data_IF_310934433777
#
_entry.id   IF_310934433777
#
_cell.length_a   1.000
_cell.length_b   1.000
_cell.length_c   1.000
_cell.angle_alpha   90.00
_cell.angle_beta   90.00
_cell.angle_gamma   90.00
#
_symmetry.space_group_name_H-M   'P 1'
#
loop_
_entity.id
_entity.type
_entity.pdbx_description
1 polymer ?
#
# COMPACT_ATOMS: atom_id res chain seq x y z
N UNK A 1 -0.35 30.17 5.84
CA UNK A 1 -0.25 28.83 5.02
C UNK A 1 -1.48 28.31 4.21
N UNK A 2 -2.51 28.36 4.87
CA UNK A 2 -3.94 28.41 3.97
C UNK A 2 -4.24 29.20 3.19
N UNK A 3 -3.97 30.39 3.00
CA UNK A 3 -4.27 31.57 1.53
C UNK A 3 -3.59 30.82 0.40
N UNK A 4 -2.24 30.66 0.50
CA UNK A 4 -1.12 30.76 -0.33
C UNK A 4 -1.72 28.79 -1.08
N UNK A 5 -2.31 28.27 -0.38
CA UNK A 5 -2.72 26.50 -0.81
C UNK A 5 -3.89 27.18 -1.74
N UNK A 6 -4.99 27.79 -0.83
CA UNK A 6 -6.25 27.99 -2.01
C UNK A 6 -5.67 28.50 -2.73
N UNK A 7 -4.77 29.80 -3.19
CA UNK A 7 -4.52 30.41 -4.68
C UNK A 7 -3.70 29.36 -5.37
N UNK A 8 -3.00 28.76 -4.91
CA UNK A 8 -2.78 27.66 -5.52
C UNK A 8 -3.55 26.98 -6.64
N UNK A 9 -4.30 25.84 -5.71
CA UNK A 9 -5.51 25.31 -6.31
C UNK A 9 -6.75 26.04 -7.03
N UNK A 10 -6.69 27.09 -6.63
CA UNK A 10 -7.45 28.18 -7.64
C UNK A 10 -6.73 28.27 -9.41
N UNK A 11 -5.33 28.57 -8.93
CA UNK A 11 -4.47 29.10 -10.41
C UNK A 11 -4.26 27.55 -11.24
N UNK A 12 -4.48 26.27 -10.49
CA UNK A 12 -4.15 24.85 -11.04
C UNK A 12 -5.37 24.54 -11.51
N UNK A 13 -6.63 25.21 -11.22
CA UNK A 13 -8.03 24.75 -11.36
C UNK A 13 -8.24 25.77 -12.43
N UNK A 14 -8.04 26.42 -12.26
CA UNK A 14 -8.48 27.31 -14.00
C UNK A 14 -7.25 26.81 -14.86
N UNK A 15 -6.15 26.52 -14.56
CA UNK A 15 -5.17 26.45 -15.62
C UNK A 15 -5.68 24.83 -16.08
N UNK A 16 -5.90 23.75 -15.13
CA UNK A 16 -6.56 22.69 -15.56
C UNK A 16 -7.76 23.10 -16.81
N UNK A 17 -8.74 24.11 -16.34
CA UNK A 17 -9.87 24.39 -17.13
C UNK A 17 -9.57 24.87 -18.95
N UNK A 18 -8.57 25.73 -18.15
CA UNK A 18 -7.91 26.15 -19.96
C UNK A 18 -7.85 25.36 -20.99
N UNK A 19 -6.75 24.32 -20.16
CA UNK A 19 -6.05 22.83 -20.93
C UNK A 19 -7.35 22.46 -21.58
N UNK A 20 -7.99 21.90 -20.75
CA UNK A 20 -9.33 20.92 -21.29
C UNK A 20 -10.25 21.55 -21.98
N UNK A 21 -10.74 22.91 -21.61
CA UNK A 21 -11.30 23.75 -23.23
C UNK A 21 -10.37 24.01 -24.56
N UNK A 22 -9.06 24.16 -24.12
CA UNK A 22 -8.25 23.91 -25.80
C UNK A 22 -8.39 22.68 -26.14
N UNK A 23 -8.61 21.45 -25.68
CA UNK A 23 -8.66 20.59 -25.81
C UNK A 23 -9.95 19.67 -26.30
N UNK A 24 -11.07 20.56 -26.23
CA UNK A 24 -12.53 20.61 -26.49
C UNK A 24 -12.97 19.47 -25.96
N UNK A 25 -12.42 19.10 -24.97
CA UNK A 25 -13.02 18.41 -23.62
C UNK A 25 -13.77 18.47 -22.89
N UNK A 26 -14.38 19.87 -22.76
CA UNK A 26 -15.33 20.99 -22.56
C UNK A 26 -16.92 20.07 -22.23
N UNK A 27 -17.06 19.70 -21.22
CA UNK A 27 -18.82 19.00 -21.22
C UNK A 27 -18.73 19.07 -19.78
N UNK A 28 -19.29 19.73 -19.29
CA UNK A 28 -20.28 18.84 -18.09
C UNK A 28 -21.10 17.84 -18.05
N UNK A 29 -20.36 16.49 -17.87
CA UNK A 29 -21.19 15.48 -17.75
C UNK A 29 -19.85 14.50 -16.75
N UNK A 30 -20.23 13.87 -15.85
CA UNK A 30 -19.38 13.19 -14.80
C UNK A 30 -19.44 11.57 -15.53
N UNK A 31 -19.60 11.30 -16.53
CA UNK A 31 -19.40 9.68 -17.37
C UNK A 31 -18.62 9.43 -18.08
N UNK A 32 -17.48 10.22 -18.60
CA UNK A 32 -16.46 9.97 -19.29
C UNK A 32 -15.77 10.88 -19.92
N UNK A 33 -14.72 10.82 -18.83
CA UNK A 33 -13.37 10.78 -18.34
C UNK A 33 -12.56 10.18 -19.04
N UNK A 34 -11.76 10.61 -20.17
CA UNK A 34 -11.20 9.11 -21.24
C UNK A 34 -9.51 8.84 -20.32
N UNK A 35 -10.49 6.96 -19.60
CA UNK A 35 -9.42 6.61 -19.44
C UNK A 35 -7.84 6.73 -19.97
N UNK A 36 -7.18 7.00 -18.98
CA UNK A 36 -5.21 7.10 -19.35
C UNK A 36 -5.19 5.69 -19.46
N UNK A 37 -4.73 5.35 -21.07
CA UNK A 37 -3.60 4.02 -20.79
C UNK A 37 -2.87 3.90 -19.88
N UNK A 38 -1.84 2.40 -19.79
CA UNK A 38 -1.19 2.89 -18.94
C UNK A 38 -0.05 2.63 -20.39
N UNK A 39 -0.03 3.04 -21.47
CA UNK A 39 1.00 2.80 -21.88
C UNK A 39 1.43 4.87 -22.21
N UNK A 40 0.00 5.44 -22.51
CA UNK A 40 -0.34 6.77 -21.93
C UNK A 40 0.69 6.96 -20.96
N UNK A 41 0.16 6.49 -19.94
CA UNK A 41 0.90 7.04 -18.45
C UNK A 41 2.44 6.75 -18.48
N UNK A 42 2.67 5.49 -18.69
CA UNK A 42 4.26 5.38 -18.27
C UNK A 42 5.36 6.19 -19.67
N UNK A 43 4.96 6.56 -20.64
CA UNK A 43 5.12 7.70 -21.72
C UNK A 43 5.26 8.99 -20.80
N UNK A 44 4.30 9.48 -20.22
CA UNK A 44 3.94 10.89 -19.57
C UNK A 44 4.69 10.77 -17.95
N UNK A 45 4.51 9.92 -17.52
CA UNK A 45 4.86 9.79 -15.86
C UNK A 45 6.30 10.56 -15.48
N UNK A 46 6.38 11.02 -14.55
CA UNK A 46 7.57 11.70 -13.76
C UNK A 46 8.58 10.85 -12.86
N UNK A 47 9.84 11.14 -13.37
CA UNK A 47 10.98 10.12 -12.81
C UNK A 47 10.88 10.11 -11.27
N UNK A 48 10.10 10.80 -10.40
CA UNK A 48 10.23 10.89 -9.22
C UNK A 48 9.15 8.97 -8.74
N UNK A 49 8.42 8.73 -9.63
CA UNK A 49 7.50 7.65 -9.83
C UNK A 49 8.01 6.35 -10.14
N UNK A 50 9.54 6.74 -10.44
CA UNK A 50 9.71 5.57 -11.05
C UNK A 50 10.80 4.77 -10.23
N UNK A 51 10.15 4.96 -8.87
CA UNK A 51 10.80 4.17 -7.58
C UNK A 51 10.55 2.82 -7.60
N UNK A 52 10.95 1.84 -7.29
CA UNK A 52 10.38 0.48 -6.92
C UNK A 52 9.59 -0.16 -5.78
N UNK A 53 8.31 0.12 -5.93
CA UNK A 53 7.85 0.20 -4.19
C UNK A 53 6.67 -0.81 -4.79
N UNK A 54 6.46 -1.78 -3.64
CA UNK A 54 5.36 -2.88 -4.37
C UNK A 54 4.39 -3.39 -2.56
N UNK A 55 3.15 -3.86 -3.07
CA UNK A 55 2.26 -4.14 -1.83
C UNK A 55 1.92 -5.24 -2.19
N UNK A 56 1.92 -6.07 -0.82
CA UNK A 56 0.70 -7.66 -1.00
C UNK A 56 -0.24 -7.39 0.20
N UNK A 57 -1.43 -7.74 -0.12
CA UNK A 57 -2.44 -7.09 0.45
C UNK A 57 -3.81 -8.40 0.79
N UNK A 58 -4.20 -8.30 1.85
CA UNK A 58 -5.52 -9.07 1.32
C UNK A 58 -6.96 -8.71 1.39
N UNK A 59 -7.15 -8.00 0.57
CA UNK A 59 -8.30 -7.03 0.43
C UNK A 59 -9.38 -8.01 0.58
N UNK A 60 -10.91 -7.04 1.52
CA UNK A 60 -11.95 -7.58 1.29
C UNK A 60 -13.17 -6.70 0.74
N UNK A 61 -13.28 -6.90 -0.18
CA UNK A 61 -13.75 -5.86 -1.45
C UNK A 61 -15.43 -5.71 -1.15
N UNK A 62 -15.80 -6.07 0.51
CA UNK A 62 -17.23 -6.06 0.81
C UNK A 62 -17.24 -6.08 2.61
N UNK A 63 -16.69 -6.16 3.68
CA UNK A 63 -17.46 -5.69 4.92
C UNK A 63 -17.96 -4.21 5.39
N UNK A 64 -18.70 -4.41 6.41
CA UNK A 64 -19.40 -2.90 6.69
C UNK A 64 -18.21 -2.30 7.56
N UNK A 65 -18.45 -0.77 7.11
CA UNK A 65 -17.97 0.03 7.58
C UNK A 65 -18.93 0.58 8.48
N UNK A 66 -18.20 0.80 10.17
CA UNK A 66 -19.31 2.21 10.43
C UNK A 66 -18.15 3.20 10.06
N UNK A 67 -18.99 4.40 9.45
CA UNK A 67 -18.80 5.29 9.21
C UNK A 67 -17.95 5.99 10.30
N UNK A 68 -17.16 6.08 10.19
CA UNK A 68 -16.26 6.84 11.27
C UNK A 68 -16.29 8.36 10.99
N UNK A 69 -17.15 9.06 11.39
CA UNK A 69 -16.58 10.30 11.00
C UNK A 69 -16.56 11.36 12.21
N UNK A 70 -15.83 10.42 13.67
CA UNK A 70 -15.03 11.05 14.96
C UNK A 70 -14.49 10.39 15.21
N UNK A 71 -13.14 10.55 15.32
CA UNK A 71 -12.17 9.63 15.66
C UNK A 71 -12.33 8.86 17.39
N UNK A 72 -13.18 9.88 17.70
CA UNK A 72 -13.40 9.46 19.77
C UNK A 72 -14.56 8.67 19.46
N UNK A 73 -15.04 8.16 18.67
CA UNK A 73 -16.09 7.29 18.66
C UNK A 73 -16.04 5.59 17.93
N UNK A 74 -14.75 5.97 17.57
CA UNK A 74 -13.98 4.55 16.97
C UNK A 74 -14.44 3.37 17.86
N UNK A 75 -14.97 2.28 16.84
CA UNK A 75 -14.53 0.96 18.29
C UNK A 75 -14.24 0.39 17.69
N UNK A 76 -12.75 -0.74 17.82
CA UNK A 76 -12.55 -2.05 16.94
C UNK A 76 -13.84 -2.81 16.77
N UNK A 77 -13.68 -3.21 15.47
CA UNK A 77 -14.51 -3.97 15.09
C UNK A 77 -15.07 -5.39 15.52
N UNK A 78 -15.47 -5.87 15.90
CA UNK A 78 -15.85 -7.56 16.68
C UNK A 78 -15.16 -7.95 16.06
N UNK A 79 -14.22 -8.70 16.40
CA UNK A 79 -12.95 -9.59 16.20
C UNK A 79 -13.42 -10.21 14.74
N UNK A 80 -13.28 -9.90 13.60
CA UNK A 80 -13.46 -10.75 12.01
C UNK A 80 -12.28 -11.82 12.86
N UNK A 81 -12.60 -13.07 13.94
CA UNK A 81 -11.83 -13.75 14.65
C UNK A 81 -11.43 -14.45 13.67
N UNK A 82 -11.12 -14.67 12.32
CA UNK A 82 -10.20 -15.65 11.79
C UNK A 82 -9.20 -14.95 10.52
N UNK A 83 -9.51 -13.50 10.15
CA UNK A 83 -9.24 -13.33 9.10
C UNK A 83 -7.44 -12.09 9.12
N UNK A 84 -7.18 -11.96 10.52
CA UNK A 84 -6.12 -10.78 11.02
C UNK A 84 -5.62 -12.08 10.96
N UNK A 85 -4.29 -11.91 9.98
CA UNK A 85 -3.18 -13.29 9.75
C UNK A 85 -3.20 -13.91 8.47
N UNK A 86 -4.06 -13.80 8.03
CA UNK A 86 -5.07 -15.23 6.80
C UNK A 86 -4.11 -14.76 5.87
N UNK A 87 -3.79 -13.33 5.54
CA UNK A 87 -2.95 -13.00 3.69
C UNK A 87 -1.27 -13.95 4.61
N UNK A 88 -0.75 -12.95 5.40
CA UNK A 88 0.80 -13.53 6.07
C UNK A 88 0.50 -15.13 5.68
N UNK A 89 0.20 -15.50 6.96
CA UNK A 89 -0.28 -17.09 6.43
C UNK A 89 0.10 -17.73 5.31
N UNK A 90 -1.05 -17.54 4.86
CA UNK A 90 -1.35 -18.16 3.33
C UNK A 90 -0.21 -18.37 2.66
N UNK A 91 0.21 -16.73 2.53
CA UNK A 91 1.91 -16.39 1.55
C UNK A 91 3.17 -17.66 2.14
N UNK A 92 3.00 -17.25 3.31
CA UNK A 92 4.10 -17.91 4.05
C UNK A 92 3.64 -19.92 3.90
N UNK A 93 2.83 -19.92 4.18
CA UNK A 93 2.14 -21.33 3.70
C UNK A 93 2.41 -21.66 2.48
N UNK A 94 2.89 -20.74 1.04
CA UNK A 94 2.44 -20.78 -0.18
C UNK A 94 4.97 -21.13 -0.39
N UNK A 95 4.94 -20.14 -0.10
CA UNK A 95 6.63 -19.54 0.06
C UNK A 95 7.37 -20.37 1.12
N UNK A 96 7.42 -20.74 1.81
CA UNK A 96 8.11 -21.16 3.48
C UNK A 96 7.09 -22.24 4.17
N UNK A 97 6.40 -23.11 3.70
CA UNK A 97 5.64 -24.33 4.34
C UNK A 97 7.06 -25.36 4.89
N UNK A 98 6.92 -25.82 6.17
CA UNK A 98 7.62 -26.74 7.10
C UNK A 98 8.96 -25.77 7.28
N UNK A 99 9.24 -24.60 7.01
CA UNK A 99 10.80 -24.25 7.09
C UNK A 99 11.34 -24.53 5.86
N UNK A 100 10.67 -24.38 4.40
CA UNK A 100 11.66 -25.06 3.23
C UNK A 100 10.88 -23.68 2.24
N UNK A 101 11.85 -23.58 1.30
CA UNK A 101 11.24 -22.66 0.14
C UNK A 101 10.81 -23.91 -0.79
N UNK A 102 9.98 -23.98 -1.92
CA UNK A 102 9.39 -24.80 -2.99
C UNK A 102 10.57 -24.79 -3.63
N UNK A 103 10.44 -26.23 -4.14
CA UNK A 103 11.33 -26.51 -5.18
C UNK A 103 11.33 -25.81 -6.72
N UNK A 104 10.01 -25.55 -7.18
CA UNK A 104 9.49 -25.08 -8.49
C UNK A 104 9.60 -23.43 -7.78
N UNK A 105 9.66 -22.65 -8.43
CA UNK A 105 9.92 -21.19 -8.83
C UNK A 105 8.67 -20.83 -9.26
N UNK A 106 7.29 -20.27 -8.77
CA UNK A 106 5.96 -19.98 -8.61
C UNK A 106 6.17 -18.41 -9.18
N UNK A 107 5.40 -18.03 -10.19
CA UNK A 107 5.19 -16.83 -10.41
C UNK A 107 4.50 -15.84 -9.96
N UNK A 108 4.62 -14.50 -9.88
CA UNK A 108 3.43 -13.78 -9.40
C UNK A 108 2.37 -13.90 -8.83
N UNK A 109 1.36 -14.32 -10.30
CA UNK A 109 0.15 -14.74 -10.99
C UNK A 109 -0.13 -16.34 -9.68
N UNK A 110 0.72 -16.94 -10.00
CA UNK A 110 0.74 -18.41 -9.47
C UNK A 110 0.59 -18.14 -7.95
N UNK A 111 1.61 -17.54 -7.16
CA UNK A 111 1.36 -17.54 -6.03
C UNK A 111 0.41 -16.52 -5.44
N UNK A 112 -0.65 -15.69 -5.82
CA UNK A 112 -1.85 -14.89 -5.66
C UNK A 112 -2.62 -15.59 -6.07
N UNK A 113 -2.95 -16.58 -7.04
CA UNK A 113 -4.15 -17.42 -7.25
C UNK A 113 -4.14 -18.98 -6.29
N UNK A 114 -3.12 -19.06 -5.95
CA UNK A 114 -2.74 -19.86 -5.06
C UNK A 114 -3.21 -19.93 -3.78
N UNK A 115 -2.73 -18.42 -3.45
CA UNK A 115 -3.53 -17.60 -1.84
C UNK A 115 -4.63 -17.38 -2.02
N UNK A 116 -5.25 -17.27 -2.67
CA UNK A 116 -6.81 -17.36 -3.33
C UNK A 116 -7.70 -18.85 -3.13
N UNK A 117 -7.13 -19.30 -3.59
CA UNK A 117 -7.68 -20.86 -3.36
C UNK A 117 -7.52 -21.74 -1.84
N UNK A 118 -6.68 -20.82 -1.19
CA UNK A 118 -6.48 -21.50 0.04
C UNK A 118 -7.09 -20.20 0.86
N UNK A 119 -7.26 -18.72 0.95
CA UNK A 119 -8.12 -18.44 1.49
C UNK A 119 -9.72 -18.29 1.86
N UNK A 120 -10.00 -19.01 0.02
CA UNK A 120 -11.20 -19.32 -0.48
C UNK A 120 -11.79 -20.89 0.77
N UNK A 121 -10.78 -21.87 0.76
CA UNK A 121 -10.69 -23.32 1.40
C UNK A 121 -10.73 -22.79 2.86
N UNK A 122 -10.43 -21.75 3.46
CA UNK A 122 -10.68 -21.53 4.91
C UNK A 122 -12.20 -20.67 5.16
N UNK A 123 -12.79 -20.18 4.25
CA UNK A 123 -13.94 -19.42 4.42
C UNK A 123 -13.52 -17.98 4.40
N UNK A 124 -12.61 -17.35 3.99
CA UNK A 124 -11.66 -16.51 3.83
C UNK A 124 -12.64 -15.60 2.90
N UNK A 125 -13.03 -14.31 2.60
CA UNK A 125 -13.61 -14.16 1.32
C UNK A 125 -12.34 -12.76 0.89
N UNK A 126 -11.81 -12.60 1.52
CA UNK A 126 -10.35 -11.55 0.91
C UNK A 126 -9.67 -12.08 -0.60
N UNK A 127 -9.74 -11.55 -1.37
CA UNK A 127 -8.76 -11.40 -2.78
C UNK A 127 -7.28 -10.97 -2.30
N UNK A 128 -6.64 -11.73 -2.41
CA UNK A 128 -5.10 -11.41 -2.79
C UNK A 128 -5.07 -10.42 -3.64
N UNK A 129 -3.96 -8.80 -3.33
CA UNK A 129 -3.90 -7.95 -4.47
C UNK A 129 -2.46 -7.88 -4.08
N UNK A 130 -1.51 -7.61 -5.13
CA UNK A 130 -0.24 -6.76 -5.89
C UNK A 130 -0.48 -5.50 -6.41
N UNK A 131 0.12 -4.33 -5.76
CA UNK A 131 0.11 -3.06 -5.84
C UNK A 131 1.25 -2.30 -6.07
N UNK A 132 1.48 -1.49 -7.35
CA UNK A 132 3.34 -0.95 -7.28
C UNK A 132 3.27 0.09 -7.93
N UNK A 133 4.27 0.64 -7.88
CA UNK A 133 4.56 2.18 -8.30
C UNK A 133 4.81 1.86 -9.83
N UNK A 134 5.20 0.72 -10.22
CA UNK A 134 5.87 0.55 -11.99
C UNK A 134 5.03 -0.76 -11.99
N UNK A 135 4.77 -0.81 -13.13
CA UNK A 135 3.79 -2.08 -13.57
C UNK A 135 5.21 -3.24 -13.69
N UNK A 136 4.79 -4.48 -12.71
CA UNK A 136 5.81 -5.40 -13.08
C UNK A 136 5.05 -6.51 -13.65
N UNK A 137 5.99 -7.49 -14.04
CA UNK A 137 5.32 -8.64 -15.32
C UNK A 137 5.34 -9.66 -14.30
N UNK A 138 3.89 -9.80 -14.32
CA UNK A 138 3.34 -10.89 -13.00
C UNK A 138 3.47 -12.27 -13.46
N UNK A 139 3.81 -12.50 -14.81
CA UNK A 139 4.24 -13.76 -15.61
C UNK A 139 5.69 -14.31 -15.07
N UNK A 140 6.34 -13.16 -13.93
CA UNK A 140 7.87 -13.68 -13.70
C UNK A 140 7.99 -14.36 -12.46
N UNK A 141 9.06 -14.56 -11.95
CA UNK A 141 9.19 -16.21 -10.79
C UNK A 141 8.96 -14.58 -9.58
N UNK A 142 7.73 -14.54 -8.45
CA UNK A 142 7.45 -14.02 -7.73
C UNK A 142 8.86 -14.09 -6.77
N UNK A 143 9.38 -12.94 -6.54
CA UNK A 143 10.31 -12.59 -5.81
C UNK A 143 9.87 -10.82 -4.35
N UNK A 144 10.22 -11.39 -3.20
CA UNK A 144 9.85 -10.28 -2.45
C UNK A 144 11.21 -9.57 -2.23
N UNK A 145 12.23 -9.75 -3.00
CA UNK A 145 13.44 -8.88 -2.68
C UNK A 145 14.16 -8.94 -4.12
N UNK A 146 14.01 -8.11 -4.97
CA UNK A 146 14.25 -8.16 -6.40
C UNK A 146 16.38 -8.85 -6.23
N UNK A 147 16.69 -9.50 -7.64
CA UNK A 147 18.17 -9.51 -7.54
C UNK A 147 19.10 -8.39 -7.41
N UNK A 148 18.16 -7.15 -8.00
CA UNK A 148 19.05 -5.61 -8.13
C UNK A 148 18.74 -5.38 -6.46
N UNK A 149 18.63 -5.86 -5.60
CA UNK A 149 18.47 -5.28 -4.61
C UNK A 149 19.95 -5.55 -3.27
N UNK A 150 21.14 -5.22 -3.93
CA UNK A 150 22.25 -6.02 -3.50
C UNK A 150 23.01 -4.94 -2.47
N UNK A 151 22.57 -3.67 -2.10
CA UNK A 151 22.74 -3.61 -0.49
C UNK A 151 22.08 -3.66 0.59
N UNK A 152 21.96 -2.93 2.12
CA UNK A 152 21.61 -3.70 2.88
C UNK A 152 20.42 -3.92 2.84
N UNK A 153 19.63 -5.15 3.86
CA UNK A 153 18.29 -5.44 3.57
C UNK A 153 18.13 -4.95 5.06
N UNK A 154 16.55 -4.25 5.17
CA UNK A 154 16.12 -3.38 6.61
C UNK A 154 14.44 -3.53 6.71
N UNK A 155 14.20 -4.09 7.88
CA UNK A 155 12.62 -4.30 7.98
C UNK A 155 12.16 -3.78 8.89
N UNK A 156 10.59 -3.24 9.21
CA UNK A 156 9.84 -2.84 10.17
C UNK A 156 9.04 -3.64 10.12
N UNK A 157 8.49 -4.39 11.20
CA UNK A 157 7.72 -5.43 11.53
C UNK A 157 6.68 -5.05 12.48
N UNK A 158 5.20 -4.60 11.89
CA UNK A 158 4.11 -4.60 13.72
C UNK A 158 3.08 -5.36 13.49
N UNK A 159 3.19 -5.88 15.03
CA UNK A 159 1.73 -7.10 15.34
C UNK A 159 1.27 -6.38 16.33
N UNK A 160 -0.19 -6.30 16.13
CA UNK A 160 -0.67 -5.93 16.90
C UNK A 160 -2.15 -6.75 17.65
N UNK A 161 -1.74 -7.24 18.63
CA UNK A 161 -3.00 -8.06 19.34
C UNK A 161 -4.52 -7.31 20.45
N UNK A 162 -4.12 -5.85 20.40
CA UNK A 162 -5.34 -5.26 21.27
C UNK A 162 -5.86 -5.75 22.44
N UNK A 163 -4.59 -6.61 22.92
CA UNK A 163 -4.91 -6.61 24.56
C UNK A 163 -5.69 -6.51 25.19
N UNK A 164 -6.76 -6.84 25.87
CA UNK A 164 -7.27 -6.21 26.99
C UNK A 164 -8.48 -5.42 26.02
N UNK A 165 -8.60 -4.72 24.81
CA UNK A 165 -9.74 -4.49 24.24
C UNK A 165 -10.37 -5.32 24.15
N UNK A 166 -12.06 -4.78 24.11
CA UNK A 166 -13.33 -5.46 24.06
C UNK A 166 -14.63 -4.71 23.54
N UNK A 167 -14.68 -5.06 22.43
CA UNK A 167 -14.67 -5.76 21.58
C UNK A 167 -13.36 -5.53 20.59
N UNK A 168 -13.03 -6.12 20.31
CA UNK A 168 -11.26 -5.99 19.17
C UNK A 168 -10.14 -6.74 19.73
N UNK A 169 -9.86 -7.68 20.57
CA UNK A 169 -8.55 -8.20 20.79
C UNK A 169 -8.38 -9.46 19.67
N UNK A 170 -6.98 -9.50 18.88
CA UNK A 170 -6.51 -10.11 18.49
C UNK A 170 -5.61 -11.22 18.72
N UNK A 171 -5.69 -12.44 17.99
CA UNK A 171 -4.50 -13.23 18.48
C UNK A 171 -3.42 -14.08 17.91
N UNK A 172 -3.58 -13.28 16.37
CA UNK A 172 -2.74 -13.70 15.33
C UNK A 172 -1.56 -13.19 14.85
N UNK A 173 -1.75 -11.51 15.50
CA UNK A 173 -0.57 -10.47 14.61
C UNK A 173 0.93 -10.80 15.44
N UNK A 174 0.81 -10.91 16.70
CA UNK A 174 2.21 -11.50 16.55
C UNK A 174 2.95 -12.82 16.13
N UNK A 175 2.45 -13.70 16.15
CA UNK A 175 2.62 -15.07 15.27
C UNK A 175 3.17 -14.70 13.63
N UNK A 176 2.14 -13.41 13.09
CA UNK A 176 2.90 -13.45 11.53
C UNK A 176 3.51 -12.85 11.45
N UNK A 177 4.40 -12.27 12.70
CA UNK A 177 5.43 -11.11 12.50
C UNK A 177 6.91 -12.12 12.89
N UNK A 178 6.47 -13.03 13.50
CA UNK A 178 7.54 -13.58 14.27
C UNK A 178 8.17 -15.01 13.23
N UNK A 179 6.74 -15.44 12.47
CA UNK A 179 6.68 -16.22 11.41
C UNK A 179 7.50 -15.24 9.98
N UNK A 180 6.95 -13.92 9.56
CA UNK A 180 7.41 -13.44 8.42
C UNK A 180 8.83 -13.24 8.69
N UNK A 181 9.10 -12.70 9.95
CA UNK A 181 10.47 -12.37 10.38
C UNK A 181 11.92 -13.34 10.13
N UNK A 182 11.16 -15.07 10.48
CA UNK A 182 12.24 -16.35 10.44
C UNK A 182 12.42 -15.75 8.60
N UNK A 183 11.05 -16.26 8.33
CA UNK A 183 11.43 -16.31 6.64
C UNK A 183 12.21 -15.24 5.85
N UNK A 184 12.30 -13.72 6.26
CA UNK A 184 13.31 -13.03 5.55
C UNK A 184 14.40 -13.29 6.10
N UNK A 185 14.98 -13.74 7.51
CA UNK A 185 16.06 -13.92 7.19
C UNK A 185 16.95 -15.58 7.16
N UNK A 186 15.80 -16.28 6.63
CA UNK A 186 16.41 -17.84 6.19
C UNK A 186 16.22 -17.39 4.86
N UNK A 187 15.82 -16.81 4.16
CA UNK A 187 15.44 -16.92 2.72
C UNK A 187 16.04 -15.86 1.81
N UNK A 188 15.86 -14.84 2.50
CA UNK A 188 16.38 -13.38 2.08
C UNK A 188 17.54 -12.68 2.40
N UNK A 189 18.33 -13.57 4.23
CA UNK A 189 19.20 -12.57 4.03
C UNK A 189 19.37 -11.53 5.10
N UNK A 190 18.19 -11.24 5.99
CA UNK A 190 18.09 -10.10 6.73
C UNK A 190 18.74 -10.27 7.68
N UNK A 191 19.82 -9.41 8.20
CA UNK A 191 20.80 -9.41 9.73
C UNK A 191 19.48 -9.01 10.52
N UNK A 192 19.28 -9.62 11.81
CA UNK A 192 18.76 -9.38 13.03
C UNK A 192 18.99 -7.76 13.34
N UNK A 193 20.03 -6.97 13.28
CA UNK A 193 20.40 -5.76 13.55
C UNK A 193 19.75 -4.90 12.94
N UNK A 194 19.46 -5.30 11.61
CA UNK A 194 18.34 -4.17 10.54
C UNK A 194 17.03 -4.70 10.98
N UNK A 195 16.71 -5.29 11.36
CA UNK A 195 14.82 -5.60 11.66
C UNK A 195 14.47 -5.06 12.93
N UNK A 196 13.12 -4.20 12.62
CA UNK A 196 13.03 -3.23 13.28
C UNK A 196 11.09 -3.92 13.79
N UNK A 197 10.83 -4.27 15.38
CA UNK A 197 10.10 -5.21 15.71
C UNK A 197 9.54 -4.43 16.51
N UNK A 198 7.82 -4.30 15.90
CA UNK A 198 6.83 -3.61 17.02
C UNK A 198 5.69 -4.34 17.78
N UNK A 199 5.44 -4.57 18.75
CA UNK A 199 4.37 -5.54 18.92
C UNK A 199 3.99 -5.00 20.47
N UNK A 200 2.55 -5.30 20.51
CA UNK A 200 2.04 -5.18 22.08
C UNK A 200 2.13 -6.41 23.32
N UNK A 201 2.85 -6.80 22.94
CA UNK A 201 2.90 -8.12 23.74
C UNK A 201 3.81 -7.64 25.50
N UNK A 202 4.02 -6.76 25.15
CA UNK A 202 5.25 -6.32 26.88
C UNK A 202 6.55 -6.61 27.18
N UNK A 203 6.94 -7.39 26.28
CA UNK A 203 8.58 -7.86 25.47
C UNK A 203 9.44 -6.38 24.55
N UNK A 204 8.60 -6.48 23.68
CA UNK A 204 9.15 -5.14 22.20
C UNK A 204 8.19 -3.95 22.54
N UNK A 205 9.21 -3.14 21.50
CA UNK A 205 8.57 -1.63 21.83
C UNK A 205 6.92 -2.06 21.37
N UNK A 206 6.28 -1.31 22.07
CA UNK A 206 4.97 -0.45 21.93
C UNK A 206 4.58 -0.10 20.67
N UNK A 207 3.41 -0.66 19.92
CA UNK A 207 3.59 -0.04 18.29
C UNK A 207 2.06 1.29 18.30
N UNK A 208 2.84 2.44 19.17
CA UNK A 208 2.14 3.44 19.50
C UNK A 208 2.08 4.03 17.95
N UNK A 209 1.56 4.80 17.81
CA UNK A 209 1.37 5.94 16.50
C UNK A 209 2.53 6.56 16.12
N UNK A 210 2.90 7.44 17.18
CA UNK A 210 4.44 8.17 17.50
C UNK A 210 5.73 6.83 17.29
N UNK A 211 5.53 5.68 18.13
CA UNK A 211 6.34 4.73 17.16
C UNK A 211 6.89 4.38 16.30
N UNK A 212 5.34 3.71 15.45
CA UNK A 212 5.37 3.03 13.89
C UNK A 212 5.94 4.15 13.38
N UNK A 213 5.48 5.56 13.46
CA UNK A 213 5.96 7.01 12.64
C UNK A 213 7.41 6.53 12.54
N UNK A 214 8.06 6.73 13.79
CA UNK A 214 9.63 6.84 14.29
C UNK A 214 10.14 5.66 13.38
N UNK A 215 9.63 4.71 13.67
CA UNK A 215 10.29 3.14 12.85
C UNK A 215 10.38 3.55 11.27
N UNK A 216 9.33 4.08 10.77
CA UNK A 216 9.18 4.35 9.26
C UNK A 216 9.72 5.54 8.73
N UNK A 217 10.36 6.53 9.42
CA UNK A 217 11.06 7.46 9.56
C UNK A 217 12.60 6.91 9.37
N UNK A 218 13.09 6.73 10.69
CA UNK A 218 14.44 5.86 10.88
C UNK A 218 14.42 4.86 9.76
N UNK A 219 14.02 4.10 9.02
CA UNK A 219 14.70 3.12 8.08
C UNK A 219 14.58 3.96 6.56
N UNK A 220 13.89 4.68 6.44
CA UNK A 220 13.91 5.57 4.87
C UNK A 220 14.72 6.25 5.24
N UNK A 221 14.87 7.15 6.26
CA UNK A 221 16.26 7.90 6.79
C UNK A 221 17.39 7.38 6.40
N UNK A 222 17.59 6.33 7.08
CA UNK A 222 18.66 5.61 6.53
C UNK A 222 18.81 4.56 5.38
N UNK A 223 18.06 4.57 4.58
CA UNK A 223 18.12 4.38 2.97
C UNK A 223 19.03 4.66 2.27
N UNK A 224 20.03 3.61 1.81
CA UNK A 224 21.08 4.04 0.29
C UNK A 224 20.30 3.15 -0.89
N UNK A 225 20.99 3.47 -2.12
CA UNK A 225 20.93 3.02 -3.55
C UNK A 225 21.22 1.85 -3.78
N UNK A 226 19.87 0.77 -3.98
CA UNK A 226 20.22 -0.76 -3.57
C UNK A 226 19.85 -1.30 -2.79
N UNK A 227 19.38 -1.12 -1.46
CA UNK A 227 18.73 -0.98 -0.13
C UNK A 227 17.37 -1.94 -0.67
N UNK A 228 17.09 -3.34 0.21
CA UNK A 228 16.02 -3.48 0.37
C UNK A 228 15.06 -3.05 1.61
N UNK A 229 14.30 -2.31 1.22
CA UNK A 229 12.76 -2.15 2.50
C UNK A 229 12.10 -3.52 2.54
N UNK A 230 12.32 -4.27 3.48
CA UNK A 230 10.57 -4.80 3.78
C UNK A 230 9.59 -4.26 5.32
N UNK A 231 8.27 -3.67 4.81
CA UNK A 231 7.75 -3.52 5.67
C UNK A 231 6.09 -4.64 5.89
N UNK A 232 6.47 -4.70 7.06
CA UNK A 232 4.93 -5.93 7.34
C UNK A 232 4.31 -5.30 8.78
N UNK A 233 2.66 -5.11 8.30
CA UNK A 233 2.06 -5.01 9.10
C UNK A 233 0.54 -6.14 9.54
N UNK A 234 0.41 -6.15 10.72
CA UNK A 234 -0.72 -7.36 10.72
C UNK A 234 -1.21 -6.68 12.28
N UNK A 235 -2.53 -6.54 11.75
CA UNK A 235 -3.42 -5.98 13.21
C UNK A 235 -4.82 -5.34 12.54
N UNK A 236 -5.88 -4.55 13.09
CA UNK A 236 -6.83 -3.82 12.43
C UNK A 236 -6.02 -2.66 11.51
N UNK A 237 -7.29 -2.77 10.55
CA UNK A 237 -7.22 -1.55 9.64
C UNK A 237 -8.58 -0.98 9.38
N UNK A 238 -8.72 0.29 9.12
CA UNK A 238 -10.53 0.59 9.12
C UNK A 238 -10.34 2.13 7.63
N UNK A 239 -11.15 2.41 7.62
CA UNK A 239 -11.57 3.02 6.57
C UNK A 239 -12.24 5.00 7.36
N UNK A 240 -11.31 6.22 6.94
CA UNK A 240 -11.92 6.99 7.28
C UNK A 240 -12.55 8.29 6.22
N UNK A 241 -13.37 8.94 6.55
CA UNK A 241 -13.73 9.77 5.40
C UNK A 241 -12.50 10.83 4.96
N UNK A 242 -12.46 10.53 3.73
CA UNK A 242 -11.73 11.22 2.85
C UNK A 242 -11.34 12.90 2.73
N UNK A 243 -10.19 13.95 3.04
CA UNK A 243 -10.40 15.01 3.58
C UNK A 243 -9.86 16.08 1.94
N UNK A 244 -9.26 15.37 1.04
CA UNK A 244 -8.74 15.90 0.03
C UNK A 244 -9.12 15.56 -1.11
N UNK A 245 -9.69 14.53 -1.64
CA UNK A 245 -10.73 14.05 -2.52
C UNK A 245 -9.96 13.11 -3.42
N UNK A 246 -8.64 12.11 -3.58
CA UNK A 246 -7.64 11.42 -3.94
C UNK A 246 -8.43 10.07 -4.26
N UNK A 247 -9.38 9.60 -3.32
CA UNK A 247 -9.97 8.60 -3.73
C UNK A 247 -11.37 8.91 -4.61
N UNK A 248 -11.78 7.89 -5.04
CA UNK A 248 -12.98 7.93 -5.87
C UNK A 248 -14.24 7.78 -4.87
N UNK A 249 -14.25 6.86 -4.06
CA UNK A 249 -14.69 6.32 -2.86
C UNK A 249 -15.50 7.33 -1.94
N UNK A 250 -14.39 8.27 -1.60
CA UNK A 250 -14.28 9.29 -0.62
C UNK A 250 -13.74 8.50 1.03
N UNK A 251 -13.21 7.48 0.99
CA UNK A 251 -12.71 6.99 2.38
C UNK A 251 -11.59 6.49 1.95
N UNK A 252 -10.12 7.47 3.05
CA UNK A 252 -8.86 6.87 3.44
C UNK A 252 -8.83 5.58 3.78
N UNK A 253 -8.16 4.69 3.82
CA UNK A 253 -7.39 4.03 4.65
C UNK A 253 -6.36 3.87 5.98
N UNK A 254 -6.74 3.37 6.44
CA UNK A 254 -6.16 3.65 8.30
C UNK A 254 -5.47 2.51 8.50
N UNK A 255 -3.87 2.61 9.17
CA UNK A 255 -3.41 1.39 9.95
C UNK A 255 -4.61 1.71 11.65
N UNK A 256 -4.88 1.07 12.07
CA UNK A 256 -4.86 1.47 13.99
C UNK A 256 -4.03 1.22 14.51
N UNK A 257 -2.80 2.14 15.33
CA UNK A 257 -1.80 1.70 16.55
C UNK A 257 -2.56 1.40 17.54
N UNK A 258 -1.64 0.83 18.55
CA UNK A 258 -2.51 0.29 19.73
C UNK A 258 -3.39 1.26 21.13
N UNK A 259 -2.27 2.93 20.46
CA UNK A 259 -3.03 4.07 20.88
C UNK A 259 -4.14 5.13 20.62
N UNK A 260 -4.56 4.21 19.42
CA UNK A 260 -5.59 4.72 18.37
C UNK A 260 -6.27 5.72 19.08
N UNK A 261 -7.39 5.08 20.73
CA UNK A 261 -8.31 5.62 21.19
C UNK A 261 -7.59 7.87 21.50
N UNK A 262 -6.51 7.45 21.67
CA UNK A 262 -5.97 8.52 22.58
C UNK A 262 -5.13 9.40 21.11
N UNK A 263 -4.75 8.96 20.50
CA UNK A 263 -3.54 9.43 19.45
C UNK A 263 -4.37 9.05 18.06
N UNK A 264 -5.34 9.00 17.83
CA UNK A 264 -5.69 8.23 16.09
C UNK A 264 -4.89 7.51 15.71
N UNK A 265 -5.73 7.17 14.28
CA UNK A 265 -5.06 6.36 13.50
C UNK A 265 -4.00 6.53 12.70
N UNK A 266 -2.90 6.15 11.77
CA UNK A 266 -1.99 6.56 10.84
C UNK A 266 -2.73 6.60 9.44
N UNK A 267 -2.73 7.28 8.28
CA UNK A 267 -3.96 7.47 7.28
C UNK A 267 -2.72 7.17 6.16
N UNK A 268 -3.54 6.65 4.96
CA UNK A 268 -2.63 6.49 3.82
C UNK A 268 -2.22 7.72 3.22
N UNK A 269 -2.15 8.82 3.62
CA UNK A 269 -1.75 10.14 3.53
C UNK A 269 -0.39 10.38 4.32
N UNK A 270 -0.40 9.73 5.66
CA UNK A 270 0.35 10.04 6.72
C UNK A 270 1.53 9.05 5.83
N UNK A 271 1.00 7.91 5.50
CA UNK A 271 1.95 6.88 5.13
C UNK A 271 2.84 6.90 4.04
N UNK A 272 1.92 7.75 2.69
CA UNK A 272 2.64 8.07 1.54
C UNK A 272 3.55 9.30 1.80
N UNK A 273 3.84 10.30 2.44
CA UNK A 273 4.66 11.35 2.91
C UNK A 273 5.64 10.46 3.66
N UNK A 274 5.55 9.62 4.49
CA UNK A 274 6.66 8.86 5.27
C UNK A 274 7.36 7.85 4.27
N UNK A 275 6.62 7.18 3.38
CA UNK A 275 7.17 6.42 2.59
C UNK A 275 7.39 6.16 1.10
N UNK A 276 6.76 6.86 0.81
CA UNK A 276 6.57 6.59 -0.89
C UNK A 276 7.63 8.24 -1.32
N UNK A 277 6.95 9.54 -0.65
CA UNK A 277 7.61 10.57 -1.02
C UNK A 277 8.95 10.72 -0.52
N UNK A 278 9.41 9.79 0.44
CA UNK A 278 11.16 10.53 0.90
C UNK A 278 11.92 9.12 0.78
N UNK A 279 11.43 8.12 0.17
CA UNK A 279 12.02 6.88 -0.08
C UNK A 279 13.35 7.17 -0.91
N UNK A 280 14.31 6.95 -1.08
CA UNK A 280 15.91 7.38 -1.93
C UNK A 280 15.62 6.58 -3.13
N UNK A 281 15.93 7.21 -4.60
CA UNK A 281 16.08 6.65 -5.47
C UNK A 281 17.05 5.17 -5.45
N UNK A 282 16.65 4.52 -6.20
CA UNK A 282 17.36 2.88 -6.54
C UNK A 282 16.99 1.79 -5.56
N UNK A 283 16.16 2.70 -4.12
CA UNK A 283 15.78 1.73 -3.22
C UNK A 283 14.74 0.85 -3.22
N UNK A 284 14.63 -0.65 -3.30
CA UNK A 284 13.63 -1.46 -3.21
C UNK A 284 13.30 -1.19 -2.21
N UNK A 285 11.52 -1.31 -2.16
CA UNK A 285 10.59 -1.36 -1.32
C UNK A 285 9.42 -2.33 -1.00
N UNK A 286 9.12 -3.30 -0.50
CA UNK A 286 8.39 -4.08 -0.52
C UNK A 286 7.43 -4.55 0.75
N UNK A 287 5.76 -4.26 0.31
CA UNK A 287 5.12 -3.99 1.77
C UNK A 287 4.00 -5.22 1.67
N UNK A 288 4.18 -5.95 3.06
CA UNK A 288 2.95 -7.10 3.37
C UNK A 288 2.10 -6.52 4.50
N UNK A 289 0.81 -6.01 3.80
CA UNK A 289 -0.46 -5.28 4.62
C UNK A 289 -0.88 -6.68 4.89
N UNK A 290 -1.66 -7.22 6.23
CA UNK A 290 -2.33 -7.99 6.59
C UNK A 290 -3.14 -7.09 7.27
N UNK A 291 -4.00 -6.30 7.23
CA UNK A 291 -5.73 -5.65 7.75
C UNK A 291 -6.60 -5.19 6.54
N UNK A 292 -8.12 -5.66 7.20
CA UNK A 292 -9.13 -4.70 5.94
C UNK A 292 -8.59 -3.49 6.01
N UNK A 293 -9.15 -3.49 5.17
CA UNK A 293 -8.98 -2.10 3.82
C UNK A 293 -7.73 -1.74 3.82
N UNK A 294 -7.08 -2.23 3.33
CA UNK A 294 -5.39 -2.35 2.78
C UNK A 294 -5.18 -2.22 1.36
N UNK A 295 -5.99 -2.41 0.69
CA UNK A 295 -5.96 -2.31 -0.74
C UNK A 295 -5.01 -1.30 -1.63
N UNK A 296 -5.18 -0.19 -0.78
CA UNK A 296 -5.36 0.96 -1.47
C UNK A 296 -4.28 1.93 -0.31
N UNK A 297 -3.71 1.36 0.47
CA UNK A 297 -3.59 1.87 1.42
C UNK A 297 -1.67 2.98 1.64
N UNK A 298 -1.40 2.54 0.25
CA UNK A 298 -0.34 3.44 0.22
C UNK A 298 -0.32 4.18 -1.21
N UNK A 299 -1.58 3.97 -1.90
CA UNK A 299 -1.66 4.89 -3.53
C UNK A 299 -1.14 4.33 -4.55
N UNK A 300 -1.03 2.89 -4.81
CA UNK A 300 0.28 2.71 -5.33
C UNK A 300 -0.87 2.84 -6.85
N UNK A 301 -0.17 3.03 -8.01
CA UNK A 301 -1.06 3.26 -8.90
C UNK A 301 -1.46 2.20 -9.86
N UNK A 302 -0.70 0.94 -9.78
CA UNK A 302 -1.17 -0.55 -10.51
C UNK A 302 -1.69 -1.39 -9.62
N UNK A 303 -2.13 -1.87 -10.33
CA UNK A 303 -2.82 -3.20 -9.97
C UNK A 303 -3.34 -4.36 -10.23
N UNK A 304 -2.90 -5.65 -9.39
CA UNK A 304 -3.11 -6.85 -9.64
C UNK A 304 -3.97 -7.71 -8.98
N UNK A 305 -5.02 -8.47 -9.09
CA UNK A 305 -5.97 -8.73 -8.22
C UNK A 305 -5.61 -10.45 -8.43
N UNK A 306 -5.43 -11.48 -7.56
CA UNK A 306 -5.30 -13.06 -7.93
C UNK A 306 -6.46 -13.48 -7.31
N UNK A 307 -8.10 -12.94 -8.10
CA UNK A 307 -9.11 -14.23 -8.77
C UNK A 307 -8.76 -14.48 -10.34
N UNK A 308 -7.85 -14.17 -11.03
CA UNK A 308 -8.29 -14.99 -12.29
C UNK A 308 -8.76 -14.13 -13.22
N UNK A 309 -9.02 -12.86 -12.92
CA UNK A 309 -9.71 -11.56 -14.19
C UNK A 309 -8.70 -11.00 -14.86
N UNK A 310 -7.47 -11.30 -14.41
CA UNK A 310 -6.31 -10.21 -15.11
C UNK A 310 -4.87 -10.96 -15.54
N UNK A 311 -4.39 -11.12 -16.71
CA UNK A 311 -3.15 -11.55 -16.69
C UNK A 311 -2.06 -10.64 -16.77
N UNK A 312 -2.02 -9.70 -16.43
CA UNK A 312 -1.21 -8.33 -16.29
C UNK A 312 -1.85 -7.08 -15.40
N UNK A 313 -0.84 -6.10 -14.46
CA UNK A 313 -0.84 -5.02 -14.06
C UNK A 313 -1.75 -4.19 -14.77
N UNK A 314 -3.00 -3.86 -14.34
CA UNK A 314 -3.46 -2.51 -15.00
C UNK A 314 -3.45 -0.94 -13.46
N UNK A 315 -3.79 0.10 -14.48
CA UNK A 315 -3.89 1.00 -13.76
C UNK A 315 -5.04 0.88 -13.01
N UNK A 316 -5.04 1.37 -11.39
CA UNK A 316 -6.59 1.54 -10.97
C UNK A 316 -7.07 2.36 -11.64
N UNK A 317 -8.64 1.85 -11.43
CA UNK A 317 -9.30 2.63 -12.46
C UNK A 317 -10.39 3.82 -11.21
N UNK A 318 -9.78 3.44 -10.06
CA UNK A 318 -10.73 4.33 -9.17
C UNK A 318 -9.31 5.31 -8.68
N UNK A 319 -8.47 5.08 -9.17
CA UNK A 319 -7.08 6.06 -8.47
C UNK A 319 -7.67 7.83 -9.56
N UNK A 320 -7.03 8.31 -8.70
CA UNK A 320 -7.14 10.06 -9.57
C UNK A 320 -5.95 10.06 -9.26
N UNK A 321 -5.36 10.42 -10.75
CA UNK A 321 -4.02 10.06 -11.19
C UNK A 321 -3.21 11.35 -10.85
N UNK A 322 -4.43 12.45 -11.43
CA UNK A 322 -4.18 14.16 -11.51
C UNK A 322 -3.60 14.31 -10.21
N UNK A 323 -4.31 13.99 -8.98
CA UNK A 323 -4.48 14.36 -8.07
C UNK A 323 -2.86 13.41 -7.22
N UNK A 324 -2.78 12.39 -7.44
CA UNK A 324 -1.86 11.79 -6.95
C UNK A 324 -0.25 12.14 -7.53
N UNK A 325 -0.41 12.87 -8.90
CA UNK A 325 1.16 13.12 -9.58
C UNK A 325 1.62 14.51 -8.84
N UNK A 326 0.23 15.42 -8.12
CA UNK A 326 0.53 16.80 -7.82
C UNK A 326 1.28 16.32 -6.74
N UNK A 327 0.49 15.13 -5.74
CA UNK A 327 0.90 15.09 -4.00
C UNK A 327 2.50 14.76 -4.27
N UNK A 328 2.54 13.84 -4.95
CA UNK A 328 4.20 13.34 -5.41
C UNK A 328 4.87 14.31 -5.45
N UNK A 329 4.93 14.78 -6.91
CA UNK A 329 5.51 15.43 -7.83
C UNK A 329 5.76 17.16 -7.53
N UNK A 330 4.54 17.62 -6.95
CA UNK A 330 4.04 19.23 -7.18
C UNK A 330 4.21 19.54 -8.64
N UNK A 331 4.32 18.54 -10.22
CA UNK A 331 4.39 18.54 -11.36
C UNK A 331 3.40 18.67 -11.92
N UNK A 332 2.26 18.76 -11.35
CA UNK A 332 0.88 18.21 -12.25
C UNK A 332 1.12 19.29 -13.56
N UNK A 333 1.41 20.24 -13.98
CA UNK A 333 1.50 20.69 -14.85
C UNK A 333 2.47 20.53 -15.95
N UNK A 334 3.55 20.00 -15.92
CA UNK A 334 4.15 19.34 -16.78
C UNK A 334 3.70 18.28 -17.12
N UNK A 335 3.25 17.53 -16.16
CA UNK A 335 2.30 15.89 -16.83
C UNK A 335 1.39 16.34 -17.61
N UNK A 336 0.49 17.30 -17.41
CA UNK A 336 -0.96 17.89 -18.39
C UNK A 336 -0.13 17.92 -19.59
N UNK A 337 0.87 18.66 -19.68
CA UNK A 337 1.53 19.41 -20.94
C UNK A 337 2.46 17.86 -21.68
N UNK A 338 2.94 17.43 -20.83
CA UNK A 338 3.90 15.86 -21.65
C UNK A 338 2.46 14.90 -22.23
N UNK A 339 0.69 14.87 -21.44
CA UNK A 339 0.26 14.30 -21.91
C UNK A 339 -0.75 15.35 -23.07
N UNK A 340 -0.79 16.27 -23.20
CA UNK A 340 -0.95 17.49 -24.86
C UNK A 340 0.14 16.71 -25.89
N UNK A 341 1.33 16.91 -25.70
CA UNK A 341 2.39 16.30 -26.36
C UNK A 341 2.36 14.99 -27.28
N UNK A 342 2.03 14.74 -26.18
CA UNK A 342 1.54 12.80 -26.42
C UNK A 342 0.83 12.42 -27.27
N UNK A 343 -0.56 13.12 -26.92
CA UNK A 343 -1.83 12.82 -28.06
C UNK A 343 -1.93 13.41 -29.23
N UNK A 344 -0.89 14.74 -28.94
CA UNK A 344 -0.85 15.73 -30.94
C UNK A 344 0.43 14.52 -31.60
N UNK A 345 0.98 13.44 -31.40
CA UNK A 345 1.70 12.93 -32.02
C UNK A 345 1.37 11.50 -32.58
N UNK A 346 -0.01 11.11 -32.34
CA UNK A 346 -0.96 10.26 -33.22
C UNK A 346 -1.84 10.93 -34.34
#
# INVERSE_FOLDING_TARGET
MGFFNKLKEAALKEAKKKIMEELGLGGDDDETKPTMTTEEFERTKPDELRKDIRMISGCQDRQTSADVSNVSSFQLPDPAGKAGGACTSTLLNILYADEQVPEDDLSFVEVLEEMRIKLKSEDYSQIPQLSSMNPIDVNTKFDLVPDTATGTKRAVMIGINYVGDDPGELSGCWNDVLNMKKYIQDVHGFEEENIVILMDDGIHTEPTKANIIDAYKTIIAQAEENDAIFLHYSGHGTKLRDDDGDESDGYDEALVPRDFQTNGMIRDDDLYELLLKNLPDGVHMTSLMDCCHSGTILDLPYLFKGDGSQTEMTLDPNMNLDAFIEKLTGKLMEFLQAKMAASLSL
#
